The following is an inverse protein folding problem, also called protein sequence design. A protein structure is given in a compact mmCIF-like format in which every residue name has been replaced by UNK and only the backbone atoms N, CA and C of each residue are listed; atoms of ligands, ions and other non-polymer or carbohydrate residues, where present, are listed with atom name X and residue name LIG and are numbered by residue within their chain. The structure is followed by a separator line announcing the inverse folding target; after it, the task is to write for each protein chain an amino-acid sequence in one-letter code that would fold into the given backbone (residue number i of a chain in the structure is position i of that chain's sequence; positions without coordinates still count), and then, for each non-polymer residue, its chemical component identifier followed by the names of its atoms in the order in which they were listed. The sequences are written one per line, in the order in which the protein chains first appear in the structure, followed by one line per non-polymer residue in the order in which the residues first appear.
data_IF_602592339832
#
_entry.id   IF_602592339832
#
_cell.length_a   1.000
_cell.length_b   1.000
_cell.length_c   1.000
_cell.angle_alpha   90.00
_cell.angle_beta   90.00
_cell.angle_gamma   90.00
#
_symmetry.space_group_name_H-M   'P 1'
#
loop_
_entity.id
_entity.type
_entity.pdbx_description
1 polymer ?
#
# COMPACT_ATOMS: atom_id res chain seq x y z
N UNK A 1 -16.51 -15.69 -6.37
CA UNK A 1 -15.90 -16.68 -4.50
C UNK A 1 -16.05 -15.53 -3.62
N UNK A 2 -16.58 -15.86 -2.64
CA UNK A 2 -16.93 -14.87 -1.49
C UNK A 2 -15.26 -15.33 -0.61
N UNK A 3 -14.83 -14.16 -1.28
CA UNK A 3 -13.52 -14.54 -0.51
C UNK A 3 -13.77 -13.70 0.98
N UNK A 4 -13.82 -14.96 2.05
CA UNK A 4 -13.85 -14.59 3.41
C UNK A 4 -12.68 -14.11 4.15
N UNK A 5 -11.57 -14.33 3.51
CA UNK A 5 -10.02 -13.91 4.28
C UNK A 5 -9.01 -13.16 2.54
N UNK A 6 -8.42 -12.26 3.68
CA UNK A 6 -7.30 -11.51 2.45
C UNK A 6 -6.33 -11.60 3.04
N UNK A 7 -5.14 -11.62 2.52
CA UNK A 7 -3.54 -11.70 2.88
C UNK A 7 -2.85 -10.50 2.76
N UNK A 8 -2.16 -9.92 4.03
CA UNK A 8 -1.52 -9.00 3.92
C UNK A 8 -0.14 -9.71 3.75
N UNK A 9 0.62 -9.19 3.08
CA UNK A 9 1.60 -9.00 2.46
C UNK A 9 2.69 -7.33 2.25
N UNK A 10 3.76 -7.26 3.43
CA UNK A 10 4.70 -6.24 3.69
C UNK A 10 5.35 -6.38 2.88
N UNK A 11 6.33 -5.73 2.32
CA UNK A 11 7.53 -5.10 1.33
C UNK A 11 8.65 -5.78 2.27
N UNK A 12 8.48 -6.47 3.01
CA UNK A 12 9.67 -7.37 3.67
C UNK A 12 10.53 -8.40 2.69
N UNK A 13 11.94 -8.43 3.14
CA UNK A 13 12.64 -9.46 2.50
C UNK A 13 12.07 -10.87 2.55
N UNK A 14 11.75 -11.44 3.44
CA UNK A 14 11.45 -12.46 4.08
C UNK A 14 10.01 -12.82 3.27
N UNK A 15 9.19 -11.71 3.16
CA UNK A 15 7.72 -12.20 2.86
C UNK A 15 7.84 -12.26 1.16
N UNK A 16 8.62 -11.08 0.66
CA UNK A 16 8.87 -11.39 -0.82
C UNK A 16 9.69 -12.55 -1.44
N UNK A 17 10.77 -12.87 -0.42
CA UNK A 17 11.50 -13.89 -0.97
C UNK A 17 10.26 -15.24 -0.63
N UNK A 18 9.63 -15.49 -0.16
CA UNK A 18 8.63 -16.36 0.61
C UNK A 18 7.28 -16.32 -0.93
N UNK A 19 7.11 -15.27 -1.24
CA UNK A 19 6.47 -15.16 -2.88
C UNK A 19 6.96 -15.77 -3.81
N UNK A 20 7.63 -14.97 -4.09
CA UNK A 20 8.86 -15.03 -5.37
C UNK A 20 8.92 -16.82 -5.62
N UNK A 21 8.78 -17.51 -4.49
CA UNK A 21 9.05 -19.03 -4.73
C UNK A 21 7.98 -19.47 -4.17
N UNK A 22 7.11 -19.06 -4.19
CA UNK A 22 5.74 -19.31 -4.33
C UNK A 22 4.64 -20.15 -5.96
N UNK A 23 4.28 -20.90 -6.00
CA UNK A 23 3.47 -21.29 -7.61
C UNK A 23 2.61 -20.08 -7.83
N UNK A 24 2.52 -19.38 -9.17
CA UNK A 24 1.77 -18.40 -9.56
C UNK A 24 0.04 -19.02 -9.58
N UNK A 25 -0.24 -20.26 -9.29
CA UNK A 25 -1.47 -21.00 -9.15
C UNK A 25 -1.75 -20.92 -8.07
N UNK A 26 -0.97 -20.91 -7.18
CA UNK A 26 -1.54 -20.53 -5.67
C UNK A 26 -2.07 -19.02 -5.12
N UNK A 27 -0.61 -18.13 -6.02
CA UNK A 27 -0.83 -16.95 -5.37
C UNK A 27 -2.37 -16.39 -6.64
N UNK A 28 -2.47 -16.97 -7.28
CA UNK A 28 -3.93 -16.21 -8.00
C UNK A 28 -5.05 -16.74 -7.35
N UNK A 29 -4.61 -17.78 -6.25
CA UNK A 29 -5.99 -17.80 -5.56
C UNK A 29 -6.47 -17.23 -4.44
N UNK A 30 -5.52 -15.99 -3.93
CA UNK A 30 -5.64 -15.34 -3.06
C UNK A 30 -6.13 -14.09 -3.37
N UNK A 31 -6.56 -12.96 -2.71
CA UNK A 31 -6.32 -11.43 -2.72
C UNK A 31 -5.03 -10.60 -1.53
N UNK A 32 -3.92 -10.10 -2.52
CA UNK A 32 -3.34 -10.06 -1.50
C UNK A 32 -3.49 -8.31 -0.98
N UNK A 33 -3.16 -8.20 0.37
CA UNK A 33 -2.84 -6.69 0.27
C UNK A 33 -1.44 -6.54 0.93
N UNK A 34 -1.16 -5.50 -0.15
CA UNK A 34 0.61 -5.39 -0.37
C UNK A 34 0.35 -4.07 0.87
N UNK A 35 0.91 -3.76 2.05
CA UNK A 35 1.70 -3.18 2.62
C UNK A 35 3.06 -2.86 2.74
N UNK A 36 2.99 -1.36 2.48
CA UNK A 36 4.16 -0.82 1.83
C UNK A 36 4.98 -0.35 3.12
N UNK A 37 6.08 -1.02 3.52
CA UNK A 37 6.99 -0.50 4.41
C UNK A 37 8.15 0.16 3.83
N UNK A 38 9.08 0.80 4.91
CA UNK A 38 10.36 1.45 4.52
C UNK A 38 11.34 0.41 4.08
N UNK A 39 12.08 0.70 2.72
CA UNK A 39 12.82 -0.13 2.31
C UNK A 39 14.66 -0.50 3.12
N UNK A 40 15.10 -1.21 2.85
CA UNK A 40 16.61 -0.97 3.77
C UNK A 40 17.37 0.49 3.79
N UNK A 41 17.64 0.75 4.76
CA UNK A 41 18.95 2.04 4.95
C UNK A 41 20.05 1.84 3.88
N UNK A 42 19.80 3.39 2.87
CA UNK A 42 20.80 3.95 2.10
C UNK A 42 21.41 5.40 2.48
N UNK A 43 22.60 5.06 3.09
CA UNK A 43 23.12 6.56 3.11
C UNK A 43 24.00 7.05 1.99
N UNK A 44 23.53 8.62 1.70
CA UNK A 44 24.38 8.55 0.67
C UNK A 44 24.70 10.60 1.15
N UNK A 45 25.78 11.18 0.90
CA UNK A 45 26.14 12.41 1.32
C UNK A 45 25.55 12.97 2.36
N UNK A 46 25.54 11.56 3.46
CA UNK A 46 25.50 12.10 5.00
C UNK A 46 23.55 11.51 5.50
N UNK A 47 23.06 11.53 4.39
CA UNK A 47 21.01 11.89 4.18
C UNK A 47 20.99 9.93 4.37
N UNK A 48 19.99 10.33 5.01
CA UNK A 48 19.56 8.06 5.36
C UNK A 48 18.31 8.33 4.73
N UNK A 49 17.89 7.13 3.50
CA UNK A 49 17.17 6.87 2.87
C UNK A 49 16.69 5.65 3.21
N UNK A 50 14.99 5.36 3.11
CA UNK A 50 14.54 4.06 3.10
C UNK A 50 14.01 3.56 1.68
N UNK A 51 14.47 3.73 0.84
CA UNK A 51 13.79 3.70 -0.91
C UNK A 51 13.17 2.52 -1.06
N UNK A 52 11.63 2.07 -0.92
CA UNK A 52 10.92 0.82 -0.80
C UNK A 52 10.62 0.49 -2.33
N UNK A 53 11.08 1.57 -3.18
CA UNK A 53 10.66 1.26 -4.82
C UNK A 53 10.89 -0.29 -5.44
N UNK A 54 12.36 -0.66 -4.61
CA UNK A 54 12.74 -1.83 -5.23
C UNK A 54 11.89 -3.47 -4.58
N UNK A 55 11.44 -2.67 -3.72
CA UNK A 55 11.01 -4.16 -3.17
C UNK A 55 9.60 -4.10 -3.52
N UNK A 56 8.75 -2.59 -3.63
CA UNK A 56 7.67 -3.12 -4.09
C UNK A 56 7.65 -3.60 -5.67
N UNK A 57 8.73 -2.88 -6.37
CA UNK A 57 9.10 -3.70 -7.69
C UNK A 57 8.91 -5.13 -8.03
N UNK A 58 9.25 -5.88 -6.98
CA UNK A 58 9.39 -7.46 -6.43
C UNK A 58 8.01 -7.90 -6.42
N UNK A 59 7.22 -7.16 -5.73
CA UNK A 59 5.56 -7.49 -5.50
C UNK A 59 4.93 -7.37 -6.82
N UNK A 60 5.40 -6.38 -7.86
CA UNK A 60 4.55 -5.92 -8.76
C UNK A 60 4.69 -7.39 -9.45
N UNK A 61 6.06 -7.82 -9.62
CA UNK A 61 6.26 -8.94 -10.64
C UNK A 61 5.47 -10.15 -10.33
N UNK A 62 5.57 -10.04 -8.85
CA UNK A 62 4.93 -11.68 -8.38
C UNK A 62 3.67 -11.29 -8.26
N UNK A 63 2.78 -10.25 -7.99
CA UNK A 63 0.77 -10.08 -8.37
C UNK A 63 0.74 -9.61 -9.63
N UNK A 64 1.60 -9.72 -10.82
CA UNK A 64 0.95 -9.04 -12.38
C UNK A 64 0.15 -9.85 -12.62
N UNK A 65 -0.73 -8.98 -13.10
CA UNK A 65 -2.28 -9.17 -13.81
C UNK A 65 -3.11 -9.81 -12.81
N UNK A 66 -3.14 -9.32 -11.51
CA UNK A 66 -3.96 -9.92 -10.46
C UNK A 66 -4.85 -8.58 -10.05
N UNK A 67 -5.97 -8.59 -9.01
CA UNK A 67 -6.35 -7.73 -8.40
C UNK A 67 -5.57 -7.79 -7.18
N UNK A 68 -4.81 -6.50 -6.54
CA UNK A 68 -4.21 -6.42 -5.42
C UNK A 68 -5.44 -5.35 -4.51
N UNK A 69 -4.54 -4.89 -3.07
CA UNK A 69 -4.90 -3.93 -2.47
C UNK A 69 -3.78 -3.09 -2.47
N UNK A 70 -3.59 -2.21 -2.13
CA UNK A 70 -2.47 -1.50 -1.77
C UNK A 70 -2.53 -0.58 -0.57
N UNK A 71 -1.98 -0.72 0.77
CA UNK A 71 -2.38 0.25 1.82
C UNK A 71 -0.43 0.51 1.72
N UNK A 72 -0.32 1.38 3.37
CA UNK A 72 1.34 1.98 4.02
C UNK A 72 0.92 1.10 4.92
N UNK A 73 2.04 1.30 6.02
CA UNK A 73 1.99 0.41 7.28
C UNK A 73 2.07 1.71 8.17
N UNK A 74 1.38 1.45 9.08
CA UNK A 74 0.84 1.94 10.53
C UNK A 74 2.05 1.32 11.44
N UNK A 75 2.86 0.78 11.32
CA UNK A 75 3.93 -0.22 12.17
C UNK A 75 4.95 1.48 12.02
N UNK A 76 5.61 1.75 12.65
CA UNK A 76 6.30 2.90 13.46
C UNK A 76 7.85 2.44 12.96
N UNK A 77 7.80 1.45 13.62
CA UNK A 77 9.38 0.60 13.61
C UNK A 77 9.59 -0.21 11.87
N UNK A 78 8.21 0.00 10.94
CA UNK A 78 8.41 -0.69 9.49
C UNK A 78 8.11 1.19 8.71
N UNK A 79 7.91 2.27 9.16
CA UNK A 79 7.70 3.64 8.57
C UNK A 79 9.26 4.40 8.58
N UNK A 80 9.06 5.06 7.51
CA UNK A 80 10.29 6.17 6.80
C UNK A 80 10.02 7.48 6.57
N UNK A 81 10.87 9.02 5.86
CA UNK A 81 10.04 9.26 5.85
C UNK A 81 9.44 9.63 4.46
N UNK A 82 9.75 8.72 3.51
CA UNK A 82 9.00 8.36 2.54
C UNK A 82 7.61 7.67 2.68
N UNK A 83 7.55 6.71 3.67
CA UNK A 83 5.78 6.40 4.09
C UNK A 83 5.42 7.75 4.83
N UNK A 84 5.98 8.17 5.63
CA UNK A 84 5.37 9.66 6.31
C UNK A 84 5.08 10.99 5.36
N UNK A 85 5.45 10.85 4.12
CA UNK A 85 5.04 11.35 3.03
C UNK A 85 4.05 11.46 2.37
N UNK A 86 3.90 9.96 2.00
CA UNK A 86 2.60 9.35 1.61
C UNK A 86 1.36 9.37 2.50
N UNK A 87 2.25 9.59 3.76
CA UNK A 87 0.68 9.26 4.81
C UNK A 87 -0.23 10.97 5.59
N UNK A 88 0.89 11.95 4.60
CA UNK A 88 0.66 13.51 4.71
C UNK A 88 -0.84 13.53 4.35
N UNK A 89 -1.98 14.22 5.10
CA UNK A 89 -3.11 14.30 5.45
C UNK A 89 -3.58 15.46 4.05
N UNK A 90 -2.90 16.29 4.15
CA UNK A 90 -2.65 17.50 3.35
C UNK A 90 -3.82 16.94 1.78
N UNK A 91 -4.98 17.81 1.67
CA UNK A 91 -5.76 17.99 0.69
C UNK A 91 -6.71 16.28 0.86
N UNK A 92 -6.75 15.44 1.67
CA UNK A 92 -7.57 14.39 1.16
C UNK A 92 -6.47 12.76 1.24
N UNK A 93 -5.27 13.44 1.82
CA UNK A 93 -4.05 12.29 1.43
C UNK A 93 -3.58 12.39 0.09
N UNK A 94 -3.51 13.35 -0.57
CA UNK A 94 -2.99 13.63 -2.09
C UNK A 94 -1.93 13.00 -2.70
N UNK A 95 -0.78 13.16 -2.30
CA UNK A 95 0.56 12.33 -1.96
C UNK A 95 0.11 10.86 -2.57
N UNK A 96 -0.48 10.16 -1.55
CA UNK A 96 -0.72 8.78 -1.50
C UNK A 96 -1.39 8.20 -2.94
N UNK A 97 -2.87 9.20 -3.03
CA UNK A 97 -3.67 9.37 -4.00
C UNK A 97 -2.85 9.33 -5.31
N UNK A 98 -1.64 10.04 -5.65
CA UNK A 98 -0.86 10.45 -6.76
C UNK A 98 -0.04 9.51 -7.05
N UNK A 99 0.55 8.53 -5.84
CA UNK A 99 1.24 7.28 -6.08
C UNK A 99 0.33 6.06 -6.49
N UNK A 100 -0.63 5.95 -6.06
CA UNK A 100 -1.23 4.91 -6.80
C UNK A 100 -1.52 5.14 -8.04
N UNK A 101 -1.99 6.41 -8.61
CA UNK A 101 -2.59 6.92 -9.89
C UNK A 101 -1.52 6.31 -10.62
N UNK A 102 0.16 6.49 -9.96
CA UNK A 102 1.43 6.44 -11.06
C UNK A 102 1.58 4.74 -11.24
N UNK A 103 0.95 4.00 -10.32
CA UNK A 103 1.23 2.95 -10.02
C UNK A 103 0.02 2.28 -10.86
N UNK A 104 -1.14 2.54 -11.17
CA UNK A 104 -2.53 2.14 -11.91
C UNK A 104 -2.04 2.49 -13.61
N UNK A 105 -1.23 3.73 -13.93
CA UNK A 105 -0.42 4.03 -14.55
C UNK A 105 0.37 2.93 -16.11
N UNK A 106 1.09 2.28 -14.73
CA UNK A 106 2.02 1.18 -15.12
C UNK A 106 1.26 0.08 -15.31
N UNK A 107 -0.21 -0.29 -15.71
CA UNK A 107 -0.86 -1.01 -16.44
C UNK A 107 -0.61 -2.23 -15.63
N UNK A 108 0.35 -3.01 -14.26
CA UNK A 108 0.72 -4.04 -13.92
C UNK A 108 -0.33 -4.77 -13.14
N UNK A 109 -1.17 -3.96 -12.55
CA UNK A 109 -2.30 -4.84 -11.86
C UNK A 109 -3.69 -4.81 -12.80
N UNK A 110 -4.71 -6.00 -12.92
CA UNK A 110 -5.88 -6.34 -13.54
C UNK A 110 -6.72 -4.80 -12.41
N UNK A 111 -6.41 -5.06 -11.36
CA UNK A 111 -7.27 -3.63 -10.36
C UNK A 111 -6.46 -3.53 -9.18
N UNK A 112 -6.86 -2.05 -8.98
CA UNK A 112 -5.81 -1.52 -7.86
C UNK A 112 -7.42 -1.26 -6.66
N UNK A 113 -7.42 -2.04 -5.34
CA UNK A 113 -8.20 -1.47 -4.63
C UNK A 113 -7.10 -0.44 -3.08
N UNK A 114 -7.26 0.52 -3.55
CA UNK A 114 -6.65 1.08 -2.27
C UNK A 114 -7.24 1.32 -0.89
N UNK A 115 -6.11 1.48 -0.10
CA UNK A 115 -6.39 1.10 1.26
C UNK A 115 -7.02 2.90 1.19
N UNK A 116 -7.73 2.62 2.69
CA UNK A 116 -8.11 4.09 3.55
C UNK A 116 -7.23 4.21 4.36
N UNK A 117 -6.78 5.39 4.53
CA UNK A 117 -5.47 5.50 5.45
C UNK A 117 -6.59 6.40 6.58
N UNK A 118 -7.01 5.98 7.81
CA UNK A 118 -6.94 6.24 9.09
C UNK A 118 -6.20 6.86 9.78
N UNK A 119 -6.46 8.41 9.86
CA UNK A 119 -5.00 8.68 11.12
C UNK A 119 -5.84 9.86 12.03
N UNK A 120 -6.05 8.90 13.08
CA UNK A 120 -7.36 9.46 14.39
C UNK A 120 -6.31 10.75 14.82
N UNK A 121 -5.51 10.55 14.52
CA UNK A 121 -4.19 11.89 15.11
C UNK A 121 -4.49 13.17 14.28
N UNK A 122 -5.08 12.95 12.78
CA UNK A 122 -5.53 14.17 12.00
C UNK A 122 -6.13 15.34 13.09
N UNK A 123 -5.73 16.56 13.04
CA UNK A 123 -6.40 18.08 13.49
C UNK A 123 -7.81 18.02 12.67
N UNK A 124 -8.16 17.86 11.12
CA UNK A 124 -9.35 18.00 10.31
C UNK A 124 -9.42 16.65 9.79
N UNK A 125 -9.57 15.40 10.52
CA UNK A 125 -9.60 13.84 10.30
C UNK A 125 -10.80 13.80 9.61
N UNK A 126 -11.66 14.23 9.93
CA UNK A 126 -13.11 14.25 8.91
C UNK A 126 -13.21 14.61 7.62
N UNK A 127 -12.86 15.44 7.29
CA UNK A 127 -12.92 16.35 6.63
C UNK A 127 -11.61 15.87 5.26
N UNK A 128 -10.36 15.63 5.93
CA UNK A 128 -9.29 15.02 5.28
C UNK A 128 -10.11 13.37 4.75
N UNK A 129 -11.12 12.87 5.59
CA UNK A 129 -10.92 11.62 5.21
C UNK A 129 -12.50 11.06 3.76
N UNK A 130 -13.10 12.56 4.39
CA UNK A 130 -14.25 12.44 3.08
C UNK A 130 -13.55 12.82 1.88
N UNK A 131 -12.78 13.81 1.83
CA UNK A 131 -11.99 14.41 0.42
C UNK A 131 -10.99 12.93 0.13
N UNK A 132 -10.45 12.40 0.71
CA UNK A 132 -9.88 10.89 0.74
C UNK A 132 -10.75 9.65 -0.33
N UNK A 133 -11.87 9.58 0.58
CA UNK A 133 -12.80 8.97 -0.10
C UNK A 133 -13.50 9.46 -1.90
N UNK A 134 -13.71 10.79 -1.73
CA UNK A 134 -13.99 11.17 -2.86
C UNK A 134 -12.97 10.98 -3.90
N UNK A 135 -12.13 11.43 -3.99
CA UNK A 135 -10.92 11.45 -4.77
C UNK A 135 -10.48 10.05 -5.12
N UNK A 136 -10.35 9.16 -4.29
CA UNK A 136 -10.20 7.69 -4.59
C UNK A 136 -11.32 7.24 -4.90
N UNK A 137 -12.78 7.66 -5.18
CA UNK A 137 -13.87 7.54 -6.27
C UNK A 137 -13.64 7.85 -7.27
N UNK A 138 -13.04 8.86 -7.70
CA UNK A 138 -13.18 9.67 -9.01
C UNK A 138 -12.19 8.75 -9.52
N UNK A 139 -11.08 6.88 -9.04
CA UNK A 139 -10.25 6.72 -9.99
C UNK A 139 -10.17 5.35 -10.05
N UNK A 140 -11.07 5.03 -8.69
CA UNK A 140 -10.65 3.48 -8.44
C UNK A 140 -12.58 2.60 -8.06
N UNK A 141 -12.60 1.52 -8.02
CA UNK A 141 -13.67 1.08 -8.51
C UNK A 141 -14.24 1.07 -7.14
N UNK A 142 -13.53 0.01 -6.18
CA UNK A 142 -13.58 -0.07 -4.72
C UNK A 142 -12.51 0.61 -3.92
N UNK A 143 -12.79 0.63 -2.68
CA UNK A 143 -11.77 0.98 -1.67
C UNK A 143 -11.29 -0.25 -0.21
N UNK A 144 -10.69 -0.63 -0.04
CA UNK A 144 -10.00 -1.41 1.06
C UNK A 144 -10.48 -0.65 2.66
N UNK A 145 -11.58 -1.25 3.79
CA UNK A 145 -11.08 -0.21 5.02
C UNK A 145 -10.76 -1.55 6.04
N UNK A 146 -9.30 -0.94 6.83
CA UNK A 146 -8.75 -2.20 7.75
C UNK A 146 -8.94 -1.43 9.14
N UNK A 147 -9.14 -1.93 10.12
CA UNK A 147 -8.90 -1.47 11.23
C UNK A 147 -8.42 -2.77 12.02
N UNK A 148 -8.02 -2.21 13.03
CA UNK A 148 -7.40 -3.26 14.15
C UNK A 148 -8.86 -3.74 14.63
N UNK A 149 -8.82 -4.68 15.48
CA UNK A 149 -9.77 -5.62 15.83
C UNK A 149 -9.47 -5.12 17.54
N UNK A 150 -10.82 -4.00 17.33
CA UNK A 150 -11.28 -3.41 19.26
C UNK A 150 -11.48 -4.57 20.20
N UNK A 151 -10.94 -4.86 20.91
CA UNK A 151 -11.27 -5.67 22.38
C UNK A 151 -12.25 -4.69 23.08
#
# INVERSE_FOLDING_TARGET
MDRKYTVIVKTGEAEIRALENTSRNLLQCILPVIEITRGRKITKNEIETYPFDKRLLKLKKVFQGQTVCLDLTSDDSLSSDEISYLYDPTNGYQNWINFLLQIKSENIFEEIIPTLILNLNDDDFEANLLLQVQNLKMYFDSILYRNDISD
#
